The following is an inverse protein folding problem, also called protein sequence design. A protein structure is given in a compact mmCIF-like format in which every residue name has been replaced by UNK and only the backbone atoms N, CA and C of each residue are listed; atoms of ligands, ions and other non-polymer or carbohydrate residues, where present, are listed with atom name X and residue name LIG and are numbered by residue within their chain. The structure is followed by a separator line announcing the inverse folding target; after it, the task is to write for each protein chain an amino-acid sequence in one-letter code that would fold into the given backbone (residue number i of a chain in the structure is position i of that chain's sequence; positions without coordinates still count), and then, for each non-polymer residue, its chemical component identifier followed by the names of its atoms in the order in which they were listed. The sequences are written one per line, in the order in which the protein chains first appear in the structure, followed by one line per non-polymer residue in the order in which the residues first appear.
data_IF_999905484369
#
_entry.id   IF_999905484369
#
_cell.length_a   1.000
_cell.length_b   1.000
_cell.length_c   1.000
_cell.angle_alpha   90.00
_cell.angle_beta   90.00
_cell.angle_gamma   90.00
#
_symmetry.space_group_name_H-M   'P 1'
#
loop_
_entity.id
_entity.type
_entity.pdbx_description
1 polymer ?
#
# COMPACT_ATOMS: atom_id res chain seq x y z
N UNK A 1 -5.06 -20.28 1.92
CA UNK A 1 -4.44 -19.13 3.00
C UNK A 1 -4.43 -17.62 3.07
N UNK A 2 -4.32 -16.91 4.18
CA UNK A 2 -4.60 -15.36 3.97
C UNK A 2 -3.03 -14.61 3.18
N UNK A 3 -2.74 -13.88 2.87
CA UNK A 3 -1.44 -13.30 2.86
C UNK A 3 -1.71 -12.08 3.23
N UNK A 4 -0.27 -11.63 4.04
CA UNK A 4 0.04 -10.39 4.22
C UNK A 4 0.61 -9.56 4.24
N UNK A 5 1.24 -8.38 3.62
CA UNK A 5 1.98 -7.54 3.32
C UNK A 5 1.87 -6.43 3.71
N UNK A 6 3.51 -6.18 4.35
CA UNK A 6 3.56 -4.75 4.22
C UNK A 6 4.80 -4.17 3.98
N UNK A 7 4.35 -2.82 3.29
CA UNK A 7 4.99 -2.55 2.65
C UNK A 7 5.67 -0.88 3.28
N UNK A 8 6.86 -0.86 3.18
CA UNK A 8 7.66 0.09 4.43
C UNK A 8 8.47 0.85 3.17
N UNK A 9 7.83 2.17 3.30
CA UNK A 9 7.98 2.87 2.16
C UNK A 9 8.21 4.42 2.37
N UNK A 10 9.91 5.18 2.05
CA UNK A 10 10.37 6.65 2.54
C UNK A 10 9.59 7.42 1.43
N UNK A 11 9.38 8.81 2.07
CA UNK A 11 9.14 10.03 1.29
C UNK A 11 9.90 10.91 1.05
N UNK A 12 9.72 11.64 0.18
CA UNK A 12 10.94 13.34 0.32
C UNK A 12 9.98 14.53 1.32
N UNK A 13 10.55 14.66 1.99
CA UNK A 13 10.23 15.93 2.62
C UNK A 13 9.25 16.83 2.16
N UNK A 14 8.56 17.21 2.77
CA UNK A 14 7.49 17.91 1.72
C UNK A 14 6.32 17.20 1.13
N UNK A 15 6.21 16.14 1.30
CA UNK A 15 5.52 14.96 0.16
C UNK A 15 4.11 14.58 0.77
N UNK A 16 4.40 14.36 1.98
CA UNK A 16 3.78 13.87 3.48
C UNK A 16 1.88 13.84 2.61
N UNK A 17 1.56 15.08 2.72
CA UNK A 17 -0.01 15.71 2.15
C UNK A 17 0.05 14.92 1.10
N UNK A 18 0.70 15.42 0.14
CA UNK A 18 0.77 14.73 -1.72
C UNK A 18 0.23 13.54 -1.39
N UNK A 19 1.42 12.57 -0.74
CA UNK A 19 1.27 11.13 -0.70
C UNK A 19 -0.29 10.52 -0.15
N UNK A 20 -0.12 11.29 1.18
CA UNK A 20 -1.52 10.57 1.88
C UNK A 20 -3.11 10.85 0.96
N UNK A 21 -2.75 11.93 -0.09
CA UNK A 21 -4.12 11.98 -0.81
C UNK A 21 -4.19 11.01 -2.15
N UNK A 22 -3.14 10.38 -2.82
CA UNK A 22 -2.44 9.68 -3.63
C UNK A 22 -3.08 8.47 -2.79
N UNK A 23 -2.50 8.06 -1.46
CA UNK A 23 -3.22 6.80 -1.21
C UNK A 23 -4.62 6.44 -0.62
N UNK A 24 -5.24 7.86 -0.22
CA UNK A 24 -6.51 7.83 0.42
C UNK A 24 -7.36 7.18 -1.02
N UNK A 25 -7.23 8.11 -2.02
CA UNK A 25 -7.72 7.65 -3.42
C UNK A 25 -7.77 6.01 -3.83
N UNK A 26 -6.47 5.99 -3.26
CA UNK A 26 -6.45 4.39 -4.36
C UNK A 26 -6.88 3.41 -2.82
N UNK A 27 -6.89 3.95 -1.39
CA UNK A 27 -7.31 2.73 -0.78
C UNK A 27 -9.09 3.25 -1.02
N UNK A 28 -9.50 3.80 -1.24
CA UNK A 28 -11.14 3.89 -1.58
C UNK A 28 -11.33 3.04 -2.82
N UNK A 29 -10.42 3.30 -3.90
CA UNK A 29 -10.64 1.81 -4.84
C UNK A 29 -10.56 0.61 -4.69
N UNK A 30 -9.73 0.22 -3.36
CA UNK A 30 -9.20 -1.09 -3.11
C UNK A 30 -10.54 -1.28 -2.69
N UNK A 31 -11.06 -0.79 -1.78
CA UNK A 31 -12.02 -1.28 -0.62
C UNK A 31 -13.49 -1.24 -1.52
N UNK A 32 -12.93 -0.39 -2.51
CA UNK A 32 -14.94 -0.88 -3.61
C UNK A 32 -14.44 -1.81 -4.50
N UNK A 33 -13.78 -2.52 -5.11
CA UNK A 33 -13.50 -3.33 -6.25
C UNK A 33 -12.62 -4.32 -5.67
N UNK A 34 -11.99 -4.63 -4.16
CA UNK A 34 -11.16 -6.04 -4.14
C UNK A 34 -11.95 -6.56 -3.05
N UNK A 35 -12.94 -7.60 -3.16
CA UNK A 35 -13.39 -7.51 -1.62
C UNK A 35 -12.21 -9.00 -1.62
N UNK A 36 -11.78 -9.39 -2.39
CA UNK A 36 -10.46 -10.50 -1.81
C UNK A 36 -9.41 -9.66 -0.26
N UNK A 37 -9.19 -8.32 -0.73
CA UNK A 37 -8.84 -7.95 0.05
C UNK A 37 -9.44 -7.10 1.44
N UNK A 38 -8.88 -7.63 2.44
CA UNK A 38 -9.78 -7.44 3.82
C UNK A 38 -9.18 -6.48 4.62
N UNK A 39 -7.72 -5.82 4.47
CA UNK A 39 -7.17 -4.95 5.07
C UNK A 39 -6.31 -3.82 4.50
N UNK A 40 -6.07 -2.94 4.57
CA UNK A 40 -5.68 -2.03 3.68
C UNK A 40 -5.63 -0.70 4.12
N UNK A 41 -4.52 -0.15 5.00
CA UNK A 41 -4.75 0.70 6.05
C UNK A 41 -2.94 1.29 5.72
N UNK A 42 -3.04 2.73 5.78
CA UNK A 42 -1.82 3.89 6.08
C UNK A 42 -1.88 3.50 6.95
N UNK A 43 -0.36 3.56 7.68
CA UNK A 43 0.56 3.94 8.86
C UNK A 43 1.66 4.95 9.26
N UNK A 44 1.71 5.82 9.53
CA UNK A 44 3.19 6.79 9.79
C UNK A 44 3.56 6.05 10.53
N UNK A 45 4.77 6.04 10.51
CA UNK A 45 6.13 5.83 11.79
C UNK A 45 6.06 6.98 13.15
N UNK A 46 5.74 6.75 14.09
CA UNK A 46 6.44 7.72 14.85
C UNK A 46 7.66 7.99 15.32
N UNK A 47 8.63 7.25 15.15
CA UNK A 47 9.79 7.52 15.06
C UNK A 47 10.53 8.18 13.89
N UNK A 48 9.82 8.25 12.63
CA UNK A 48 10.13 8.85 11.27
C UNK A 48 8.77 9.49 10.65
N UNK A 49 9.09 10.51 10.52
CA UNK A 49 7.70 10.89 10.25
C UNK A 49 7.45 11.02 8.47
N UNK A 50 8.88 10.69 7.69
CA UNK A 50 9.18 10.32 6.12
C UNK A 50 8.73 9.26 5.88
N UNK A 51 8.56 7.82 6.76
CA UNK A 51 8.65 6.93 6.54
C UNK A 51 7.18 6.37 6.92
N UNK A 52 6.44 5.53 6.11
CA UNK A 52 5.44 4.95 6.14
C UNK A 52 4.57 3.48 6.04
N UNK A 53 3.98 2.78 6.94
CA UNK A 53 4.02 1.42 5.85
C UNK A 53 2.14 1.04 6.09
N UNK A 54 2.21 0.75 4.40
CA UNK A 54 1.00 0.27 4.16
C UNK A 54 0.47 -0.91 4.90
N UNK A 55 -0.38 -1.49 5.69
CA UNK A 55 -0.58 -3.27 6.13
C UNK A 55 -1.56 -3.85 5.20
N UNK A 56 -1.35 -5.06 5.12
CA UNK A 56 -2.78 -5.50 3.95
C UNK A 56 -2.65 -6.80 4.37
N UNK A 57 -3.86 -7.13 3.57
CA UNK A 57 -4.26 -8.85 4.04
C UNK A 57 -4.98 -8.94 2.74
N UNK A 58 -4.71 -10.08 2.42
CA UNK A 58 -5.88 -10.70 1.11
C UNK A 58 -6.08 -12.32 1.66
N UNK A 59 -7.23 -12.42 0.78
CA UNK A 59 -7.60 -14.04 1.33
C UNK A 59 -7.05 -14.95 0.51
N UNK A 60 -6.60 -14.86 -0.44
CA UNK A 60 -5.40 -15.74 -1.24
C UNK A 60 -4.44 -14.88 -1.74
N UNK A 61 -3.25 -15.77 -2.48
CA UNK A 61 -2.80 -15.33 -3.16
C UNK A 61 -3.53 -14.65 -4.83
N UNK A 62 -4.47 -15.35 -5.60
CA UNK A 62 -4.95 -14.79 -6.33
C UNK A 62 -5.82 -13.49 -6.38
N UNK A 63 -6.15 -13.06 -4.95
CA UNK A 63 -6.63 -12.17 -4.87
C UNK A 63 -5.25 -10.77 -4.95
N UNK A 64 -4.20 -11.47 -4.23
CA UNK A 64 -2.89 -10.13 -4.14
C UNK A 64 -2.41 -9.97 -5.61
N UNK A 65 -2.00 -11.22 -6.42
CA UNK A 65 -2.31 -10.90 -7.64
C UNK A 65 -2.85 -9.99 -8.51
N UNK A 66 -4.16 -9.98 -7.87
CA UNK A 66 -5.05 -9.39 -9.10
C UNK A 66 -5.11 -7.41 -8.46
N UNK A 67 -5.31 -6.95 -7.45
CA UNK A 67 -4.62 -6.21 -7.04
C UNK A 67 -3.73 -5.80 -7.77
N UNK A 68 -2.30 -6.29 -8.10
CA UNK A 68 -1.18 -5.70 -8.51
C UNK A 68 -1.50 -4.94 -10.15
N UNK A 69 -2.75 -5.68 -10.77
CA UNK A 69 -2.73 -5.84 -12.08
C UNK A 69 -3.86 -4.42 -12.12
N UNK A 70 -4.32 -4.39 -11.51
CA UNK A 70 -5.12 -3.24 -11.39
C UNK A 70 -4.82 -2.00 -12.24
N UNK A 71 -5.93 -1.17 -12.69
CA UNK A 71 -5.67 0.33 -13.46
C UNK A 71 -5.08 0.93 -12.70
N UNK A 72 -6.25 1.36 -11.03
CA UNK A 72 -5.98 2.31 -10.13
C UNK A 72 -4.72 1.68 -9.84
N UNK A 73 -4.30 0.78 -9.36
CA UNK A 73 -2.84 0.66 -8.64
C UNK A 73 -1.98 1.11 -9.39
N UNK A 74 -1.72 0.66 -10.67
CA UNK A 74 -0.70 1.11 -11.87
C UNK A 74 -0.75 2.65 -11.76
N UNK A 75 -1.60 3.05 -11.77
CA UNK A 75 -2.06 5.10 -11.78
C UNK A 75 -1.37 5.44 -10.46
N UNK A 76 -1.76 5.09 -9.32
CA UNK A 76 -0.95 5.16 -7.96
C UNK A 76 0.03 5.26 -8.15
N UNK A 77 0.99 3.89 -8.72
CA UNK A 77 2.46 4.06 -8.33
C UNK A 77 2.94 4.60 -9.44
N UNK A 78 2.53 5.34 -10.62
CA UNK A 78 3.21 6.50 -11.49
C UNK A 78 3.31 7.82 -10.52
N UNK A 79 2.55 8.15 -10.23
CA UNK A 79 2.14 9.28 -9.41
C UNK A 79 2.97 8.90 -8.06
N UNK A 80 3.15 8.03 -7.31
CA UNK A 80 3.91 7.59 -6.03
C UNK A 80 5.73 7.58 -6.22
N UNK A 81 5.99 7.53 -7.84
CA UNK A 81 7.08 7.11 -7.95
C UNK A 81 8.35 8.95 -7.99
N UNK A 82 7.19 9.52 -8.59
CA UNK A 82 7.72 11.16 -8.33
C UNK A 82 7.86 11.58 -6.49
N UNK A 83 7.35 11.26 -5.77
CA UNK A 83 7.34 11.21 -4.23
C UNK A 83 8.24 10.16 -3.20
N UNK A 84 8.43 9.49 -3.67
CA UNK A 84 9.70 8.57 -2.98
C UNK A 84 10.86 9.17 -2.65
N UNK A 85 11.10 8.76 -1.26
CA UNK A 85 12.72 9.41 -0.58
C UNK A 85 13.64 8.22 -1.03
N UNK A 86 13.33 7.18 -1.28
CA UNK A 86 13.78 5.85 -1.41
C UNK A 86 13.52 5.21 -1.89
N UNK A 87 14.22 3.50 -1.44
CA UNK A 87 13.64 2.05 -2.14
C UNK A 87 12.61 1.72 -1.22
N UNK A 88 11.06 1.35 -1.56
CA UNK A 88 10.70 0.45 -0.54
C UNK A 88 10.94 -0.90 -0.37
N UNK A 89 10.32 -0.86 0.68
CA UNK A 89 10.73 -2.40 1.40
C UNK A 89 9.20 -3.39 1.49
N UNK A 90 9.07 -4.36 0.71
CA UNK A 90 8.19 -5.39 0.56
C UNK A 90 8.33 -6.04 1.31
N UNK A 91 7.45 -6.59 2.47
CA UNK A 91 7.41 -8.19 3.06
C UNK A 91 6.11 -8.46 2.94
N UNK A 92 6.54 -9.85 2.54
CA UNK A 92 5.36 -11.14 2.64
C UNK A 92 5.26 -11.71 3.37
N UNK A 93 3.77 -11.89 3.83
CA UNK A 93 3.07 -13.07 5.64
C UNK A 93 2.63 -14.08 4.94
N UNK A 94 2.66 -14.79 5.15
CA UNK A 94 1.49 -16.24 5.48
C UNK A 94 0.49 -15.99 6.35
N UNK A 95 -0.67 -15.91 6.63
CA UNK A 95 -1.84 -15.99 7.48
C UNK A 95 -1.85 -17.34 8.30
N UNK A 96 -1.94 -17.29 9.45
CA UNK A 96 -1.37 -18.56 10.37
C UNK A 96 -3.10 -18.80 10.74
N UNK A 97 -4.50 -18.03 10.76
CA UNK A 97 -5.45 -18.30 10.91
C UNK A 97 -6.48 -18.65 9.71
#
# INVERSE_FOLDING_TARGET
MAIGVIATIPFQEGKNDEFEAVFMELAAQVRANEPGCKFYALNRSKSDTQVYKVLESYEDQAALEAHGQTDYFKAANVKLAGLVGGRPDIEYLDGVE
#
